data_IF_956744023228
#
_entry.id   IF_956744023228
#
_cell.length_a   1.000
_cell.length_b   1.000
_cell.length_c   1.000
_cell.angle_alpha   90.00
_cell.angle_beta   90.00
_cell.angle_gamma   90.00
#
_symmetry.space_group_name_H-M   'P 1'
#
loop_
_entity.id
_entity.type
_entity.pdbx_description
1 polymer ?
#
# COMPACT_ATOMS: atom_id res chain seq x y z
N UNK A 1 -5.13 -4.73 14.61
CA UNK A 1 -3.72 -4.72 13.38
C UNK A 1 -4.42 -5.85 12.44
N UNK A 2 -4.92 -6.62 12.78
CA UNK A 2 -5.47 -7.64 11.99
C UNK A 2 -6.56 -6.98 10.98
N UNK A 3 -7.87 -7.15 11.86
CA UNK A 3 -8.46 -6.24 10.53
C UNK A 3 -8.30 -5.09 9.94
N UNK A 4 -6.92 -4.09 10.28
CA UNK A 4 -6.67 -3.25 9.73
C UNK A 4 -5.85 -3.54 8.17
N UNK A 5 -5.24 -4.30 8.60
CA UNK A 5 -4.36 -5.20 7.05
C UNK A 5 -5.42 -5.83 6.49
N UNK A 6 -6.57 -6.56 6.95
CA UNK A 6 -6.99 -6.81 6.06
C UNK A 6 -8.06 -5.96 5.13
N UNK A 7 -8.50 -4.89 5.44
CA UNK A 7 -9.79 -4.14 5.01
C UNK A 7 -8.15 -3.18 4.06
N UNK A 8 -7.66 -3.10 4.45
CA UNK A 8 -6.23 -1.77 3.78
C UNK A 8 -5.73 -2.72 2.88
N UNK A 9 -5.30 -3.69 2.89
CA UNK A 9 -4.04 -4.62 2.03
C UNK A 9 -5.14 -6.09 1.50
N UNK A 10 -5.76 -7.03 2.05
CA UNK A 10 -6.23 -8.20 1.49
C UNK A 10 -7.62 -7.86 0.64
N UNK A 11 -8.62 -7.33 0.80
CA UNK A 11 -9.82 -7.28 0.47
C UNK A 11 -9.98 -6.27 -0.78
N UNK A 12 -8.78 -5.38 -0.78
CA UNK A 12 -8.82 -4.28 -1.61
C UNK A 12 -7.67 -4.66 -3.26
N UNK A 13 -6.97 -5.33 -2.85
CA UNK A 13 -6.36 -6.08 -3.56
C UNK A 13 -7.18 -7.70 -4.72
N UNK A 14 -8.35 -7.63 -4.03
CA UNK A 14 -9.05 -9.14 -4.46
C UNK A 14 -8.66 -9.80 -4.27
N UNK A 15 -7.36 -10.38 -3.17
CA UNK A 15 -6.77 -11.71 -3.17
C UNK A 15 -7.44 -12.39 -3.14
N UNK A 16 -8.82 -12.53 -2.65
CA UNK A 16 -9.68 -14.14 -2.33
C UNK A 16 -10.04 -14.03 -3.72
N UNK A 17 -10.22 -13.38 -4.71
CA UNK A 17 -10.62 -13.81 -5.84
C UNK A 17 -9.60 -14.85 -6.37
N UNK A 18 -9.02 -14.83 -6.34
CA UNK A 18 -7.25 -15.55 -6.99
C UNK A 18 -7.23 -17.15 -6.46
N UNK A 19 -7.47 -17.41 -5.11
CA UNK A 19 -7.47 -18.41 -4.30
C UNK A 19 -7.58 -20.17 -4.69
N UNK A 20 -8.32 -19.61 -6.38
CA UNK A 20 -8.49 -20.74 -7.12
C UNK A 20 -7.43 -21.26 -8.56
N UNK A 21 -6.12 -19.52 -8.46
CA UNK A 21 -5.08 -20.06 -9.34
C UNK A 21 -3.78 -21.12 -8.85
N UNK A 22 -3.34 -22.04 -9.12
CA UNK A 22 -2.44 -23.04 -9.30
C UNK A 22 -1.76 -22.42 -8.17
N UNK A 23 -1.01 -21.14 -8.22
CA UNK A 23 -0.62 -20.14 -7.22
C UNK A 23 -0.75 -19.04 -7.18
N UNK A 24 -0.73 -18.26 -5.49
CA UNK A 24 -0.73 -16.51 -5.41
C UNK A 24 0.45 -15.96 -5.35
N UNK A 25 0.60 -15.14 -5.65
CA UNK A 25 1.85 -14.75 -5.43
C UNK A 25 2.04 -13.14 -5.02
N UNK A 26 2.59 -13.08 -3.94
CA UNK A 26 2.14 -11.81 -3.19
C UNK A 26 3.57 -11.23 -3.11
N UNK A 27 3.52 -9.86 -3.32
CA UNK A 27 4.80 -8.99 -2.95
C UNK A 27 4.51 -8.00 -1.52
N UNK A 28 5.42 -7.91 -0.84
CA UNK A 28 4.93 -7.23 0.69
C UNK A 28 6.34 -6.22 0.82
N UNK A 29 6.04 -5.08 0.23
CA UNK A 29 6.74 -3.74 0.44
C UNK A 29 7.16 -3.19 1.67
N UNK A 30 7.79 -3.43 2.61
CA UNK A 30 7.96 -3.15 4.01
C UNK A 30 7.28 -4.03 4.84
N UNK A 31 7.56 -5.05 4.57
CA UNK A 31 6.62 -5.88 5.60
C UNK A 31 7.06 -5.79 6.72
N UNK A 32 8.06 -5.42 7.94
CA UNK A 32 8.20 -5.09 9.19
C UNK A 32 7.45 -5.85 9.76
N UNK A 33 6.41 -5.68 10.81
CA UNK A 33 6.41 -6.93 11.64
C UNK A 33 5.51 -8.30 11.40
N UNK A 34 5.65 -8.44 9.96
CA UNK A 34 4.87 -9.44 8.75
C UNK A 34 3.65 -9.35 9.24
N UNK A 35 2.40 -8.29 10.02
CA UNK A 35 1.27 -8.58 9.83
C UNK A 35 0.47 -8.36 8.30
N UNK A 36 0.61 -8.01 7.07
CA UNK A 36 0.16 -7.97 6.06
C UNK A 36 0.22 -8.99 5.08
N UNK A 37 1.14 -9.94 5.52
CA UNK A 37 1.65 -10.92 5.18
C UNK A 37 0.80 -12.14 5.89
N UNK A 38 1.20 -12.00 7.13
CA UNK A 38 0.20 -12.78 8.68
C UNK A 38 -1.44 -13.05 8.01
N UNK A 39 -1.64 -11.76 7.84
CA UNK A 39 -3.25 -11.65 7.61
C UNK A 39 -3.67 -12.23 6.07
N UNK A 40 -2.94 -11.96 5.02
CA UNK A 40 -2.91 -12.57 3.87
C UNK A 40 -3.21 -14.23 3.85
N UNK A 41 -2.36 -14.75 4.29
CA UNK A 41 -1.65 -16.18 4.59
C UNK A 41 -3.16 -16.89 5.01
N UNK A 42 -3.55 -15.98 6.28
CA UNK A 42 -4.96 -16.54 7.32
C UNK A 42 -6.28 -16.74 6.04
N UNK A 43 -6.41 -15.35 5.54
CA UNK A 43 -7.22 -14.87 4.72
C UNK A 43 -7.50 -16.20 3.87
N UNK A 44 -6.63 -16.68 3.17
CA UNK A 44 -6.47 -17.39 2.30
C UNK A 44 -6.71 -18.64 2.30
N UNK A 45 -5.75 -19.28 3.32
CA UNK A 45 -5.72 -20.57 3.93
C UNK A 45 -7.26 -20.96 4.60
N UNK A 46 -7.80 -19.97 5.37
CA UNK A 46 -9.23 -20.19 5.94
C UNK A 46 -10.35 -20.36 4.98
N UNK A 47 -10.48 -20.18 3.48
CA UNK A 47 -11.10 -20.18 2.16
C UNK A 47 -11.04 -21.53 1.45
N UNK A 48 -9.21 -21.34 1.21
CA UNK A 48 -8.69 -22.35 0.44
C UNK A 48 -7.48 -23.28 1.14
N UNK A 49 -7.67 -24.23 1.98
CA UNK A 49 -6.49 -24.58 2.69
C UNK A 49 -5.37 -25.09 1.49
N UNK A 50 -5.84 -25.88 0.57
CA UNK A 50 -4.61 -26.23 -0.50
C UNK A 50 -4.28 -25.04 -0.84
N UNK A 51 -4.50 -23.55 -1.23
CA UNK A 51 -3.96 -22.56 -1.96
C UNK A 51 -2.13 -22.61 -1.85
N UNK A 52 -1.45 -22.33 -2.76
CA UNK A 52 -0.10 -22.53 -3.20
C UNK A 52 0.31 -21.00 -2.98
N UNK A 53 1.33 -20.19 -2.30
CA UNK A 53 1.51 -19.14 -2.34
C UNK A 53 2.60 -18.96 -2.81
N UNK A 54 3.45 -17.78 -3.53
CA UNK A 54 4.68 -17.69 -3.40
C UNK A 54 4.73 -16.31 -2.63
N UNK A 55 5.52 -15.82 -2.51
CA UNK A 55 5.40 -14.19 -1.31
C UNK A 55 6.98 -14.52 -1.46
N UNK A 56 7.21 -12.62 -1.66
CA UNK A 56 8.00 -12.00 -1.80
C UNK A 56 8.42 -10.97 -0.82
N UNK A 57 8.85 -10.56 0.56
CA UNK A 57 9.03 -9.92 1.40
C UNK A 57 10.14 -9.02 0.69
N UNK A 58 9.82 -7.63 0.80
CA UNK A 58 11.12 -6.21 1.14
C UNK A 58 10.96 -5.80 2.28
N UNK A 59 12.05 -5.92 3.00
CA UNK A 59 12.52 -5.43 4.60
C UNK A 59 13.91 -4.79 4.67
N UNK A 60 14.00 -3.75 5.32
CA UNK A 60 15.19 -2.79 5.47
C UNK A 60 15.96 -3.52 6.55
N UNK A 61 15.48 -3.83 7.51
CA UNK A 61 16.14 -4.29 9.30
C UNK A 61 15.76 -5.56 9.54
N UNK A 62 16.46 -6.71 9.14
CA UNK A 62 16.15 -8.10 9.46
C UNK A 62 15.71 -8.05 10.85
N UNK A 63 16.02 -7.33 12.11
CA UNK A 63 15.78 -7.13 13.12
C UNK A 63 14.33 -7.25 13.40
N UNK A 64 13.37 -6.15 13.31
CA UNK A 64 12.14 -5.71 13.12
C UNK A 64 11.46 -7.48 13.21
N UNK A 65 11.93 -8.09 11.96
CA UNK A 65 11.28 -9.18 11.79
C UNK A 65 11.39 -10.30 13.30
N UNK A 66 12.23 -10.43 13.49
CA UNK A 66 12.78 -11.15 14.23
C UNK A 66 12.25 -10.92 15.79
N UNK A 67 12.17 -9.44 16.15
CA UNK A 67 11.37 -8.88 17.13
C UNK A 67 9.89 -9.02 17.36
N UNK A 68 9.17 -9.19 16.35
CA UNK A 68 7.89 -9.48 16.11
C UNK A 68 7.74 -10.56 16.74
N UNK A 69 8.47 -11.91 16.06
CA UNK A 69 8.44 -13.39 16.28
C UNK A 69 8.71 -13.19 18.27
N UNK A 70 9.81 -12.45 19.02
CA UNK A 70 10.34 -12.43 20.01
C UNK A 70 9.34 -12.10 20.99
N UNK A 71 8.50 -11.30 20.60
CA UNK A 71 7.67 -10.70 21.62
C UNK A 71 5.80 -11.20 20.99
N UNK A 72 5.95 -12.23 20.80
CA UNK A 72 4.68 -12.88 20.14
C UNK A 72 3.56 -12.23 19.30
N UNK A 73 4.15 -11.39 18.63
CA UNK A 73 3.40 -10.08 17.71
C UNK A 73 2.21 -11.18 17.03
N UNK A 74 2.25 -12.17 16.54
CA UNK A 74 1.61 -12.96 15.37
C UNK A 74 0.88 -14.13 16.26
N UNK A 75 1.61 -14.47 17.38
CA UNK A 75 0.54 -15.54 18.00
C UNK A 75 -0.62 -15.82 17.94
N UNK A 76 -1.36 -14.40 17.51
CA UNK A 76 -3.07 -14.33 17.79
C UNK A 76 -3.76 -14.75 16.46
N UNK A 77 -2.54 -15.50 15.36
CA UNK A 77 -2.91 -15.56 13.84
C UNK A 77 -3.40 -17.23 14.05
N UNK A 78 -4.14 -17.58 13.09
CA UNK A 78 -4.19 -18.87 12.85
C UNK A 78 -3.11 -19.76 12.87
N UNK A 79 -2.89 -21.15 13.51
CA UNK A 79 -2.04 -22.01 12.85
C UNK A 79 -1.91 -22.56 11.37
N UNK A 80 -0.82 -22.91 10.49
CA UNK A 80 0.37 -22.73 10.58
C UNK A 80 1.14 -21.58 10.48
N UNK A 81 0.54 -19.68 10.79
CA UNK A 81 0.98 -18.88 10.30
C UNK A 81 1.94 -18.35 11.02
N UNK A 82 1.93 -18.29 12.27
CA UNK A 82 2.73 -17.81 13.25
C UNK A 82 4.06 -18.81 13.30
N UNK A 83 4.09 -20.04 12.89
CA UNK A 83 5.40 -20.98 12.74
C UNK A 83 6.32 -20.81 11.30
N UNK A 84 5.27 -20.54 10.55
CA UNK A 84 5.90 -20.26 9.20
C UNK A 84 6.69 -18.78 8.94
N UNK A 85 5.71 -17.81 9.66
CA UNK A 85 6.55 -16.26 9.36
C UNK A 85 7.55 -16.28 10.65
N UNK A 86 7.76 -16.84 11.48
CA UNK A 86 8.94 -17.16 12.31
C UNK A 86 10.40 -17.80 11.68
N UNK A 87 10.25 -18.94 11.08
CA UNK A 87 10.91 -19.77 10.05
C UNK A 87 11.36 -18.23 9.14
N UNK A 88 10.38 -17.62 8.62
CA UNK A 88 10.54 -17.10 7.35
C UNK A 88 11.37 -15.64 8.14
N UNK A 89 11.68 -15.29 9.19
CA UNK A 89 12.28 -13.97 9.69
C UNK A 89 13.17 -14.25 10.55
N UNK A 90 13.89 -15.74 10.99
CA UNK A 90 14.74 -15.79 11.32
C UNK A 90 15.82 -16.42 10.25
N UNK A 91 14.82 -17.20 8.75
CA UNK A 91 15.98 -17.62 8.00
C UNK A 91 16.09 -16.84 6.40
N UNK A 92 14.87 -15.69 6.54
CA UNK A 92 14.60 -15.19 5.35
C UNK A 92 14.44 -16.40 4.09
N UNK A 93 13.72 -17.63 4.23
CA UNK A 93 13.50 -18.43 3.06
C UNK A 93 12.48 -19.35 3.82
N UNK A 94 11.66 -19.78 3.29
CA UNK A 94 10.81 -20.92 3.64
C UNK A 94 10.27 -21.20 2.48
N UNK A 95 9.96 -22.94 2.40
CA UNK A 95 9.62 -23.90 1.40
C UNK A 95 8.89 -24.54 2.48
N UNK A 96 7.49 -24.84 1.82
CA UNK A 96 6.82 -26.11 2.17
C UNK A 96 6.43 -26.40 0.88
N UNK A 97 5.30 -27.59 1.25
CA UNK A 97 4.32 -27.81 -0.37
C UNK A 97 3.47 -26.38 -0.27
N UNK A 98 2.95 -25.91 0.45
CA UNK A 98 1.91 -24.30 0.20
C UNK A 98 2.43 -23.35 -0.03
N UNK A 99 3.81 -22.94 0.80
CA UNK A 99 4.05 -21.58 0.40
C UNK A 99 5.65 -22.03 0.26
N UNK A 100 6.71 -21.34 -0.76
CA UNK A 100 7.60 -20.60 -0.83
C UNK A 100 7.55 -19.06 -0.98
N UNK A 101 8.50 -18.47 0.19
CA UNK A 101 8.48 -17.45 0.60
C UNK A 101 10.49 -17.18 0.71
N UNK A 102 10.75 -15.46 0.53
CA UNK A 102 11.69 -15.53 0.64
C UNK A 102 11.31 -13.72 0.81
N UNK A 103 12.30 -13.49 1.66
CA UNK A 103 12.61 -11.96 2.61
C UNK A 103 13.71 -11.06 2.10
N UNK A 104 13.65 -10.52 1.29
CA UNK A 104 15.32 -9.70 0.83
C UNK A 104 15.13 -8.20 2.48
N UNK A 105 16.44 -8.60 2.49
CA UNK A 105 17.06 -7.63 3.51
C UNK A 105 17.79 -6.81 2.71
N UNK A 106 17.68 -5.38 2.94
CA UNK A 106 18.60 -3.79 2.40
C UNK A 106 17.32 -3.26 1.58
N UNK A 107 18.06 -2.33 1.38
CA UNK A 107 17.29 -1.00 0.67
C UNK A 107 16.08 -1.75 -0.62
N UNK A 108 15.03 -1.61 -0.65
CA UNK A 108 13.86 -2.14 -0.93
C UNK A 108 13.93 -1.81 -2.55
N UNK A 109 14.89 -0.32 -2.93
CA UNK A 109 15.20 0.02 -4.11
C UNK A 109 16.47 -0.61 -4.68
N UNK A 110 17.07 -1.44 -4.20
CA UNK A 110 17.99 -2.52 -4.62
C UNK A 110 17.37 -3.51 -4.50
N UNK A 111 16.83 -4.23 -3.37
CA UNK A 111 16.55 -5.55 -3.29
C UNK A 111 15.38 -6.09 -4.24
N UNK A 112 14.48 -5.17 -4.49
CA UNK A 112 13.36 -5.48 -5.39
C UNK A 112 14.37 -5.76 -6.93
N UNK A 113 15.37 -5.58 -7.33
CA UNK A 113 15.65 -5.40 -8.62
C UNK A 113 16.56 -7.17 -8.40
N UNK A 114 16.84 -7.22 -7.74
CA UNK A 114 17.30 -9.08 -7.51
C UNK A 114 16.04 -9.77 -8.40
N UNK A 115 15.34 -9.54 -8.12
CA UNK A 115 13.94 -10.20 -8.88
C UNK A 115 14.21 -10.19 -10.33
N UNK A 116 14.71 -9.48 -10.63
CA UNK A 116 14.91 -8.75 -12.60
C UNK A 116 15.32 -10.81 -12.80
N UNK A 117 14.98 -11.26 -13.87
CA UNK A 117 15.23 -12.36 -14.10
C UNK A 117 14.55 -13.99 -13.47
N UNK A 118 13.79 -13.08 -13.07
CA UNK A 118 13.24 -14.14 -11.97
C UNK A 118 11.79 -15.27 -12.21
N UNK A 119 11.14 -14.13 -13.52
CA UNK A 119 10.26 -14.42 -13.72
C UNK A 119 8.69 -13.98 -12.92
N UNK A 120 8.83 -13.99 -10.90
CA UNK A 120 8.30 -12.72 -10.09
C UNK A 120 7.32 -12.19 -11.16
N UNK A 121 6.28 -12.58 -10.99
CA UNK A 121 4.95 -11.58 -11.09
C UNK A 121 3.70 -11.83 -10.12
N UNK A 122 3.44 -10.67 -9.53
CA UNK A 122 2.43 -10.88 -8.15
C UNK A 122 1.46 -10.15 -9.08
N UNK A 123 0.43 -11.47 -8.36
CA UNK A 123 -1.05 -11.10 -8.02
C UNK A 123 -1.22 -9.76 -6.98
N UNK A 124 -0.89 -9.53 -6.40
CA UNK A 124 -0.98 -8.79 -5.46
C UNK A 124 0.21 -8.06 -4.98
N UNK A 125 0.23 -6.67 -4.42
CA UNK A 125 1.43 -6.01 -4.15
C UNK A 125 0.67 -4.97 -2.81
N UNK A 126 1.33 -4.98 -1.51
CA UNK A 126 1.71 -4.18 -0.50
C UNK A 126 2.36 -3.54 -0.23
N UNK A 127 1.87 -2.44 -0.32
CA UNK A 127 2.62 -1.29 -0.10
C UNK A 127 2.71 -0.31 1.34
N UNK A 128 3.44 -0.72 2.22
CA UNK A 128 3.25 -0.16 3.81
C UNK A 128 4.84 0.58 3.89
N UNK A 129 5.28 1.22 3.75
CA UNK A 129 6.52 1.72 3.97
C UNK A 129 6.12 3.14 5.05
N UNK A 130 6.77 3.87 6.02
CA UNK A 130 6.66 4.98 6.31
C UNK A 130 6.06 5.39 5.66
N UNK A 131 5.54 6.93 6.42
CA UNK A 131 4.45 7.72 5.63
C UNK A 131 5.65 8.76 4.86
N UNK A 132 4.71 9.41 4.08
CA UNK A 132 6.01 10.24 2.32
C UNK A 132 6.56 10.99 3.14
N UNK A 133 6.60 11.93 4.07
CA UNK A 133 7.61 12.90 4.50
C UNK A 133 8.52 11.96 5.60
N UNK A 134 8.23 11.21 5.75
CA UNK A 134 9.30 9.77 7.01
C UNK A 134 10.24 8.99 5.97
N UNK A 135 9.90 8.25 4.49
CA UNK A 135 10.26 7.92 3.63
C UNK A 135 10.05 7.97 2.72
N UNK A 136 10.59 9.37 1.90
CA UNK A 136 10.08 9.56 0.15
C UNK A 136 10.38 8.70 -0.67
N UNK A 137 12.00 7.83 -0.26
CA UNK A 137 12.31 7.17 -1.05
C UNK A 137 11.44 6.03 -1.70
N UNK A 138 10.49 5.39 -0.98
CA UNK A 138 9.43 4.32 -1.19
C UNK A 138 8.39 5.18 -1.63
N UNK A 139 8.51 6.33 -2.19
CA UNK A 139 7.35 7.09 -2.58
C UNK A 139 7.38 7.80 -3.99
N UNK A 140 8.71 7.54 -4.60
CA UNK A 140 8.83 8.65 -5.60
C UNK A 140 8.63 7.45 -6.91
N UNK A 141 8.16 8.23 -8.15
CA UNK A 141 7.41 7.87 -8.93
C UNK A 141 8.03 6.83 -9.46
N UNK A 142 9.81 6.90 -9.86
CA UNK A 142 10.65 5.76 -10.14
C UNK A 142 10.54 4.61 -9.38
N UNK A 143 10.93 4.40 -7.98
CA UNK A 143 10.44 3.38 -7.09
C UNK A 143 9.22 2.64 -7.49
N UNK A 144 8.32 3.40 -7.31
CA UNK A 144 6.67 2.95 -7.74
C UNK A 144 6.91 2.06 -9.47
N UNK A 145 7.33 2.83 -10.29
CA UNK A 145 7.45 2.23 -11.52
C UNK A 145 7.87 1.07 -11.73
N UNK A 146 8.72 0.81 -10.80
CA UNK A 146 10.01 -0.39 -10.72
C UNK A 146 9.35 -1.32 -9.29
N UNK A 147 8.69 -1.10 -8.48
CA UNK A 147 7.70 -1.78 -7.92
C UNK A 147 6.40 -2.67 -9.42
N UNK A 148 5.36 -1.93 -9.37
CA UNK A 148 4.73 -2.15 -10.80
C UNK A 148 4.87 -2.85 -11.81
N UNK A 149 6.30 -2.73 -12.59
CA UNK A 149 6.75 -3.71 -13.87
C UNK A 149 6.43 -4.83 -12.60
N UNK A 150 6.32 -5.58 -11.60
CA UNK A 150 6.20 -7.00 -10.92
C UNK A 150 4.41 -7.22 -10.90
N UNK A 151 3.30 -6.12 -11.32
CA UNK A 151 2.20 -6.33 -11.07
C UNK A 151 1.78 -6.87 -12.50
N UNK A 152 1.02 -8.46 -12.07
CA UNK A 152 0.37 -9.07 -13.51
C UNK A 152 -0.55 -7.97 -14.03
N UNK A 153 -0.89 -8.48 -15.56
CA UNK A 153 -2.04 -7.41 -15.69
C UNK A 153 -3.15 -7.18 -15.09
N UNK A 154 -3.38 -8.03 -14.34
CA UNK A 154 -5.10 -7.86 -13.62
C UNK A 154 -4.63 -8.08 -12.25
N UNK A 155 -2.99 -8.04 -11.64
CA UNK A 155 -2.80 -7.67 -10.21
C UNK A 155 -3.67 -6.48 -9.74
N UNK A 156 -3.38 -6.23 -8.76
CA UNK A 156 -4.12 -5.18 -7.81
C UNK A 156 -2.42 -5.10 -6.78
N UNK A 157 -2.44 -3.68 -6.66
CA UNK A 157 -1.54 -2.76 -5.49
C UNK A 157 -2.35 -1.75 -4.44
N UNK A 158 -2.08 -2.13 -3.18
CA UNK A 158 -2.69 -1.46 -1.77
C UNK A 158 -1.95 -0.68 -1.05
N UNK A 159 -2.22 0.39 -0.76
CA UNK A 159 -1.85 0.54 -0.09
C UNK A 159 -2.36 1.79 1.32
N UNK A 160 -1.99 1.82 2.23
CA UNK A 160 -2.78 2.75 3.42
C UNK A 160 -2.82 4.41 2.88
N UNK A 161 -1.84 4.68 2.27
CA UNK A 161 -1.64 6.33 2.04
C UNK A 161 -2.62 6.96 0.59
N UNK A 162 -3.20 7.48 1.06
CA UNK A 162 -4.27 8.64 0.54
C UNK A 162 -3.35 10.17 -0.23
N UNK A 163 -2.25 10.34 0.19
CA UNK A 163 -1.82 11.12 -0.21
C UNK A 163 -1.42 11.53 -1.71
N UNK A 164 -1.86 12.67 -2.25
CA UNK A 164 -1.97 13.00 -3.53
C UNK A 164 -0.77 12.93 -4.15
N UNK A 165 0.36 13.33 -3.51
CA UNK A 165 1.99 12.64 -4.36
C UNK A 165 1.95 11.18 -4.89
N UNK A 166 1.26 10.32 -3.76
CA UNK A 166 1.57 8.97 -3.84
C UNK A 166 0.45 8.63 -5.39
N UNK A 167 -0.68 8.96 -5.25
CA UNK A 167 -2.18 8.72 -5.88
C UNK A 167 -0.81 9.05 -7.11
N UNK A 168 -0.52 10.39 -6.91
CA UNK A 168 0.29 11.11 -8.83
C UNK A 168 1.80 10.00 -9.40
N UNK A 169 2.09 9.54 -8.38
CA UNK A 169 3.38 8.99 -8.52
C UNK A 169 2.64 7.34 -9.18
N UNK A 170 1.72 6.70 -8.54
CA UNK A 170 1.16 5.28 -8.89
C UNK A 170 0.25 5.91 -10.49
N UNK A 171 -0.38 6.62 -11.04
CA UNK A 171 -0.91 7.35 -11.96
C UNK A 171 0.68 7.27 -12.80
N UNK A 172 1.43 8.01 -12.72
CA UNK A 172 2.61 8.00 -13.81
C UNK A 172 3.46 6.96 -13.69
N UNK A 173 2.93 6.13 -12.77
CA UNK A 173 3.32 4.53 -13.19
C UNK A 173 2.62 3.28 -13.75
N UNK A 174 1.48 4.14 -14.56
CA UNK A 174 0.68 3.71 -15.24
C UNK A 174 -0.41 2.35 -14.84
N UNK A 175 -0.73 2.87 -13.62
CA UNK A 175 -1.75 2.80 -12.85
C UNK A 175 -2.80 3.45 -12.79
N UNK A 176 -4.17 2.55 -12.67
CA UNK A 176 -5.21 3.73 -12.31
C UNK A 176 -5.10 3.47 -10.70
N UNK A 177 -6.13 4.08 -10.36
CA UNK A 177 -6.43 4.34 -9.23
C UNK A 177 -8.13 4.59 -8.49
N UNK A 178 -7.80 3.52 -7.19
CA UNK A 178 -9.26 3.61 -6.52
C UNK A 178 -9.07 3.79 -5.38
N UNK A 179 -10.18 4.10 -4.63
CA UNK A 179 -10.22 4.97 -2.98
C UNK A 179 -10.89 3.68 -2.38
N UNK A 180 -10.06 3.19 -1.03
CA UNK A 180 -10.10 2.04 -0.45
C UNK A 180 -10.88 2.38 0.41
N UNK A 181 -12.26 2.32 1.69
CA UNK A 181 -12.93 2.31 2.62
C UNK A 181 -12.21 2.85 3.43
N UNK A 182 -12.72 3.70 4.12
CA UNK A 182 -12.04 3.85 5.75
C UNK A 182 -11.95 3.00 6.59
N UNK A 183 -10.83 2.69 7.33
CA UNK A 183 -11.28 1.85 8.47
C UNK A 183 -11.33 2.77 10.23
N UNK A 184 -12.63 2.46 10.03
CA UNK A 184 -12.87 3.40 11.31
C UNK A 184 -12.39 4.76 11.43
N UNK A 185 -11.83 5.59 12.07
CA UNK A 185 -12.10 7.21 11.95
C UNK A 185 -11.03 7.37 11.16
N UNK A 186 -10.26 6.66 10.19
CA UNK A 186 -8.70 7.18 9.80
C UNK A 186 -9.14 7.29 8.20
N UNK A 187 -8.54 8.32 7.83
CA UNK A 187 -8.37 8.49 6.50
C UNK A 187 -8.51 7.21 5.37
N UNK A 188 -9.27 6.96 4.06
CA UNK A 188 -9.44 5.86 3.03
C UNK A 188 -7.57 5.64 2.41
N UNK A 189 -7.33 5.03 2.21
CA UNK A 189 -5.98 4.16 1.39
C UNK A 189 -6.55 4.79 -0.40
N UNK A 190 -5.58 3.88 -0.59
CA UNK A 190 -5.46 3.55 -2.61
C UNK A 190 -5.02 2.40 -2.89
N UNK A 191 -5.92 2.14 -3.50
CA UNK A 191 -6.26 0.91 -4.12
C UNK A 191 -5.48 0.99 -5.85
N UNK A 192 -4.71 0.46 -6.54
CA UNK A 192 -4.44 0.42 -7.83
C UNK A 192 -4.31 -0.76 -8.82
N UNK A 193 -4.39 -0.50 -10.08
CA UNK A 193 -4.02 -1.47 -10.78
C UNK A 193 -3.66 -0.86 -12.34
N UNK A 194 -3.41 -2.10 -13.30
CA UNK A 194 -3.44 -1.81 -14.86
C UNK A 194 -4.44 -1.53 -15.47
N UNK A 195 -5.95 -1.75 -15.02
CA UNK A 195 -7.21 -1.41 -15.83
C UNK A 195 -7.68 -0.70 -14.68
N UNK A 196 -9.16 -0.03 -15.22
CA UNK A 196 -9.79 0.74 -14.05
C UNK A 196 -11.30 -0.59 -13.39
N UNK A 197 -11.24 -1.56 -14.07
CA UNK A 197 -11.73 -2.92 -13.55
C UNK A 197 -11.84 -3.31 -12.08
N UNK A 198 -13.05 -2.79 -11.58
CA UNK A 198 -13.08 -3.27 -10.27
C UNK A 198 -13.04 -1.95 -8.95
N UNK A 199 -11.77 -1.02 -9.31
CA UNK A 199 -11.53 0.25 -8.97
C UNK A 199 -12.79 0.76 -8.05
N UNK A 200 -12.79 0.86 -6.63
CA UNK A 200 -13.85 1.97 -6.31
C UNK A 200 -13.53 3.27 -6.41
N UNK A 201 -14.10 4.16 -7.19
CA UNK A 201 -13.77 5.41 -7.41
C UNK A 201 -13.32 6.61 -6.96
N UNK A 202 -12.97 7.33 -7.08
CA UNK A 202 -12.49 8.73 -5.94
C UNK A 202 -13.60 9.36 -5.78
N UNK A 203 -13.74 10.00 -4.72
CA UNK A 203 -14.77 11.16 -4.05
C UNK A 203 -14.42 12.17 -4.83
N UNK A 204 -14.92 13.17 -5.50
CA UNK A 204 -15.32 14.62 -5.72
C UNK A 204 -13.84 15.22 -4.47
N UNK A 205 -13.91 14.67 -3.20
CA UNK A 205 -12.76 15.57 -2.45
C UNK A 205 -11.42 15.01 -3.05
N UNK A 206 -11.03 13.79 -2.89
CA UNK A 206 -10.35 13.28 -3.36
C UNK A 206 -9.77 13.50 -5.41
N UNK A 207 -10.65 13.42 -5.98
CA UNK A 207 -10.35 14.50 -7.35
C UNK A 207 -9.78 15.65 -7.39
N UNK A 208 -10.45 16.35 -6.36
CA UNK A 208 -9.99 17.72 -6.02
C UNK A 208 -8.62 17.93 -5.76
N UNK A 209 -8.47 17.10 -4.60
CA UNK A 209 -6.99 17.02 -3.99
C UNK A 209 -5.59 17.02 -4.66
N UNK A 210 -6.38 16.13 -5.91
CA UNK A 210 -4.99 15.96 -7.00
C UNK A 210 -5.06 17.13 -8.09
N UNK A 211 -6.00 17.80 -7.92
CA UNK A 211 -5.49 19.33 -8.35
C UNK A 211 -4.90 20.55 -7.67
N UNK A 212 -3.99 19.31 -6.79
CA UNK A 212 -3.33 21.04 -5.66
C UNK A 212 -1.77 20.42 -5.94
N UNK A 213 -1.21 21.52 -5.60
CA UNK A 213 0.31 21.13 -5.33
C UNK A 213 0.94 20.43 -4.40
N UNK A 214 -0.32 19.21 -3.45
CA UNK A 214 0.13 18.39 -2.89
C UNK A 214 0.38 17.00 -3.74
N UNK A 215 -0.15 17.42 -4.90
CA UNK A 215 -0.03 15.99 -5.99
C UNK A 215 1.00 15.73 -6.78
N UNK A 216 1.95 17.12 -6.70
CA UNK A 216 3.71 17.09 -7.16
C UNK A 216 3.99 15.83 -6.26
N UNK A 217 4.62 14.91 -6.98
CA UNK A 217 5.11 13.55 -6.50
C UNK A 217 6.25 13.40 -5.63
N UNK A 218 7.09 12.75 -5.61
CA UNK A 218 8.51 12.45 -4.77
C UNK A 218 9.41 12.14 -6.62
N UNK A 219 10.16 12.39 -5.89
CA UNK A 219 11.71 11.88 -7.77
C UNK A 219 13.21 11.24 -6.69
N UNK A 220 12.71 10.04 -7.33
CA UNK A 220 14.47 9.47 -6.96
C UNK A 220 15.21 8.66 -8.63
N UNK A 221 15.75 9.77 -9.32
CA UNK A 221 16.07 9.20 -11.11
C UNK A 221 16.68 8.42 -10.85
N UNK A 222 18.00 8.35 -9.71
CA UNK A 222 18.76 6.88 -9.96
C UNK A 222 18.38 6.15 -8.46
N UNK A 223 17.25 6.24 -8.21
CA UNK A 223 17.14 4.79 -6.86
C UNK A 223 18.07 4.71 -5.63
N UNK A 224 18.93 6.50 -5.37
CA UNK A 224 19.64 6.12 -4.66
C UNK A 224 20.12 8.05 -4.20
N UNK A 225 19.16 8.43 -4.20
CA UNK A 225 18.61 9.57 -3.15
C UNK A 225 18.59 9.99 -1.83
N UNK A 226 19.09 10.65 -1.02
CA UNK A 226 18.81 10.30 0.34
C UNK A 226 17.56 11.41 0.24
N UNK A 227 16.73 11.18 1.67
CA UNK A 227 15.82 11.81 2.06
C UNK A 227 15.59 12.97 1.87
N UNK A 228 16.48 13.55 2.07
CA UNK A 228 16.60 15.45 2.44
C UNK A 228 16.54 15.79 0.26
N UNK A 229 17.12 15.33 -0.24
CA UNK A 229 17.37 15.33 -1.70
C UNK A 229 16.17 15.03 -2.15
N UNK A 230 15.09 14.00 -2.09
CA UNK A 230 14.12 13.78 -2.74
C UNK A 230 13.44 15.34 -2.09
N UNK A 231 12.74 14.99 -1.06
CA UNK A 231 12.42 16.10 -0.43
C UNK A 231 12.30 17.70 -0.84
N UNK A 232 13.38 18.19 -1.24
CA UNK A 232 14.35 19.16 -1.60
C UNK A 232 13.45 19.60 -2.70
N UNK A 233 13.59 18.71 -3.67
CA UNK A 233 13.53 18.54 -5.01
C UNK A 233 11.99 18.79 -5.46
N UNK A 234 11.45 17.72 -4.57
CA UNK A 234 9.80 18.05 -4.78
C UNK A 234 9.25 19.64 -4.18
N UNK A 235 9.55 19.80 -3.15
CA UNK A 235 9.61 21.28 -2.44
C UNK A 235 9.94 22.42 -3.60
N UNK A 236 10.93 22.56 -4.44
CA UNK A 236 11.21 22.64 -5.33
C UNK A 236 10.05 23.35 -6.50
N UNK A 237 9.39 21.91 -6.75
CA UNK A 237 8.87 21.91 -7.86
C UNK A 237 7.77 22.39 -7.71
N UNK A 238 7.10 22.05 -6.01
CA UNK A 238 5.82 22.62 -5.46
C UNK A 238 5.85 23.87 -5.81
N UNK A 239 7.13 24.57 -5.31
CA UNK A 239 7.17 26.15 -5.09
C UNK A 239 6.67 26.80 -6.58
N UNK A 240 7.14 26.21 -8.10
CA UNK A 240 7.20 26.58 -8.95
C UNK A 240 5.89 26.11 -10.04
N UNK A 241 5.10 25.05 -9.12
CA UNK A 241 3.66 24.90 -9.53
C UNK A 241 2.63 26.26 -9.80
N UNK A 242 1.79 26.30 -10.65
CA UNK A 242 0.56 26.88 -10.88
C UNK A 242 -0.49 26.33 -10.28
N UNK A 243 -0.44 25.31 -9.58
CA UNK A 243 -1.72 24.40 -9.30
C UNK A 243 -2.05 25.10 -7.52
N UNK A 244 -3.23 24.89 -7.82
CA UNK A 244 -4.08 25.49 -6.28
C UNK A 244 -3.25 25.22 -5.29
N UNK A 245 -2.62 25.93 -4.09
CA UNK A 245 -2.03 25.48 -2.56
C UNK A 245 -3.24 25.01 -1.83
N UNK A 246 -3.22 23.85 -1.21
CA UNK A 246 -3.42 22.26 -0.22
C UNK A 246 -4.00 23.53 0.86
N UNK A 247 -3.68 24.33 1.48
CA UNK A 247 -4.59 25.22 2.20
C UNK A 247 -5.92 25.60 1.66
N UNK A 248 -6.00 26.48 0.37
CA UNK A 248 -6.94 26.72 -0.37
C UNK A 248 -8.39 26.08 -0.49
N UNK A 249 -7.89 24.70 -1.05
CA UNK A 249 -8.70 23.55 -1.35
C UNK A 249 -9.38 23.28 0.22
N UNK A 250 -8.74 22.68 0.91
CA UNK A 250 -8.82 22.31 2.20
C UNK A 250 -9.53 23.77 3.30
N UNK A 251 -9.54 25.13 3.11
CA UNK A 251 -10.34 25.58 3.21
C UNK A 251 -11.88 25.54 2.86
N UNK A 252 -11.71 25.37 1.43
CA UNK A 252 -12.93 25.32 0.81
C UNK A 252 -14.03 24.16 1.21
N UNK A 253 -13.45 23.28 1.55
CA UNK A 253 -14.00 21.70 2.20
C UNK A 253 -14.27 21.93 3.70
N UNK A 254 -13.66 22.64 4.61
CA UNK A 254 -14.25 22.86 5.85
C UNK A 254 -15.40 23.70 6.10
N UNK A 255 -15.42 24.96 5.13
CA UNK A 255 -16.61 25.80 5.02
C UNK A 255 -17.98 24.95 4.20
N UNK A 256 -17.79 24.06 3.43
CA UNK A 256 -18.97 22.99 2.64
C UNK A 256 -19.29 22.26 3.91
N UNK A 257 -18.94 21.64 5.36
CA UNK A 257 -18.60 21.16 5.98
C UNK A 257 -19.64 22.02 6.76
N UNK A 258 -19.38 22.78 7.11
CA UNK A 258 -20.10 24.08 7.97
C UNK A 258 -21.20 24.52 7.81
N UNK A 259 -21.26 24.29 6.34
CA UNK A 259 -22.86 24.86 5.47
C UNK A 259 -23.88 23.67 5.60
N UNK A 260 -23.22 22.50 5.38
CA UNK A 260 -24.45 20.73 5.33
C UNK A 260 -24.81 20.97 6.41
N UNK A 261 -23.93 21.00 7.23
CA UNK A 261 -24.12 20.99 9.11
C UNK A 261 -25.74 22.16 9.93
N UNK A 262 -25.16 23.10 8.92
CA UNK A 262 -25.94 24.43 9.02
C UNK A 262 -27.70 24.09 8.41
N UNK A 263 -27.81 23.48 7.29
CA UNK A 263 -28.27 23.16 6.43
C UNK A 263 -29.83 21.86 6.66
N UNK A 264 -28.81 21.17 7.76
CA UNK A 264 -29.30 19.62 8.33
C UNK A 264 -29.91 20.03 9.58
N UNK A 265 -29.57 21.33 10.66
CA UNK A 265 -30.27 21.89 11.49
C UNK A 265 -31.40 22.51 11.47
N UNK A 266 -31.33 23.40 9.99
CA UNK A 266 -32.67 24.40 10.04
C UNK A 266 -34.09 23.34 9.44
N UNK A 267 -33.46 21.88 8.64
CA UNK A 267 -34.57 21.40 8.37
C UNK A 267 -35.37 20.32 9.35
N UNK A 268 -34.73 21.00 10.93
CA UNK A 268 -35.99 20.02 12.03
C UNK A 268 -36.87 21.04 12.82
N UNK A 269 -36.85 22.49 12.40
CA UNK A 269 -37.28 23.31 12.61
C UNK A 269 -39.37 23.77 11.76
N UNK A 270 -39.72 23.29 11.41
CA UNK A 270 -40.75 22.73 10.14
C UNK A 270 -41.75 22.10 10.19
N UNK A 271 -41.99 20.98 11.27
CA UNK A 271 -42.77 19.95 11.83
C UNK A 271 -43.17 20.37 12.80
N UNK A 272 -43.78 21.24 13.53
CA UNK A 272 -44.88 21.20 14.70
C UNK A 272 -45.76 22.55 14.46
#
# INVERSE_FOLDING_TARGET
AQQEAEFKFVYPVQLLSRIHQPVVCLLDVCYGLGYNTASALAAIWKINPGCKIQLVGLELDPEVPKAAIATNLLDNWPDPVPELLATLANTHQLQTEKIQAKLRIGDARITIQELNNSGFQADAIFLDPFSPPSCPQLWTVEFLRLVTSFLKPDGHLATYSCAAAVRTALMEAHLKIGSTAPVGRRSPGTVASLTEEYLPPLSQKEKEHLLTRASIPYRDPHLSDSAEIIMHRRQLEQQKSSLEPTSHWKKRWLLKKESGVRSQESGVKSKI
#
